data_IF_503338551447
#
_entry.id   IF_503338551447
#
_cell.length_a   1.000
_cell.length_b   1.000
_cell.length_c   1.000
_cell.angle_alpha   90.00
_cell.angle_beta   90.00
_cell.angle_gamma   90.00
#
_symmetry.space_group_name_H-M   'P 1'
#
loop_
_entity.id
_entity.type
_entity.pdbx_description
1 polymer ?
#
# COMPACT_ATOMS: atom_id res chain seq x y z
N UNK A 1 5.70 -12.74 15.28
CA UNK A 1 6.22 -11.27 14.46
C UNK A 1 6.36 -10.31 15.31
N UNK A 2 7.18 -9.15 15.12
CA UNK A 2 7.00 -8.26 16.13
C UNK A 2 5.94 -7.41 16.42
N UNK A 3 5.74 -7.25 17.56
CA UNK A 3 4.73 -6.25 18.49
C UNK A 3 4.00 -5.10 17.42
N UNK A 4 5.32 -4.39 16.86
CA UNK A 4 4.70 -2.87 15.89
C UNK A 4 4.58 -3.26 14.12
N UNK A 5 5.14 -4.64 14.06
CA UNK A 5 4.84 -4.55 12.55
C UNK A 5 3.51 -5.07 12.61
N UNK A 6 1.79 -5.48 12.85
CA UNK A 6 0.90 -5.61 12.46
C UNK A 6 0.23 -4.58 12.21
N UNK A 7 0.27 -3.50 13.21
CA UNK A 7 -0.31 -2.22 13.28
C UNK A 7 0.40 -0.97 12.16
N UNK A 8 1.80 -1.09 12.31
CA UNK A 8 2.73 -0.47 10.75
C UNK A 8 1.89 -1.02 9.89
N UNK A 9 1.42 -2.07 9.68
CA UNK A 9 1.49 -3.06 7.71
C UNK A 9 0.16 -2.16 8.22
N UNK A 10 -1.24 -2.42 8.84
CA UNK A 10 -2.15 -2.16 8.81
C UNK A 10 -2.31 -0.60 8.44
N UNK A 11 -1.31 0.45 9.19
CA UNK A 11 -1.31 2.29 8.51
C UNK A 11 -0.66 1.72 6.83
N UNK A 12 0.65 1.18 6.59
CA UNK A 12 0.92 1.30 5.82
C UNK A 12 0.10 0.86 4.29
N UNK A 13 -1.10 -0.27 4.69
CA UNK A 13 -1.94 -0.62 3.34
C UNK A 13 -2.81 0.76 3.29
N UNK A 14 -3.41 0.99 4.45
CA UNK A 14 -4.16 2.28 4.18
C UNK A 14 -3.62 3.48 3.68
N UNK A 15 -2.12 4.07 3.55
CA UNK A 15 -1.74 5.16 3.47
C UNK A 15 -1.48 4.93 2.06
N UNK A 16 -0.53 3.62 1.53
CA UNK A 16 -0.62 3.04 0.20
C UNK A 16 -1.98 2.71 -0.65
N UNK A 17 -2.83 2.57 -0.31
CA UNK A 17 -3.95 2.24 -1.04
C UNK A 17 -4.74 3.85 -1.42
N UNK A 18 -4.60 5.25 -0.28
CA UNK A 18 -5.24 6.29 -0.62
C UNK A 18 -4.05 6.97 -1.73
N UNK A 19 -2.93 6.76 -1.25
CA UNK A 19 -1.51 7.31 -2.63
C UNK A 19 -2.00 6.88 -3.98
N UNK A 20 -1.83 5.21 -3.85
CA UNK A 20 -2.43 4.80 -5.40
C UNK A 20 -3.10 4.54 -6.24
N UNK A 21 -4.81 5.47 -5.30
CA UNK A 21 -5.79 5.60 -6.04
C UNK A 21 -5.73 7.49 -6.32
N UNK A 22 -5.51 7.69 -6.14
CA UNK A 22 -4.69 9.93 -6.16
C UNK A 22 -3.83 9.31 -7.34
N UNK A 23 -2.34 8.40 -7.07
CA UNK A 23 -1.65 8.68 -8.54
C UNK A 23 -2.60 8.24 -9.52
N UNK A 24 -3.54 7.35 -10.11
CA UNK A 24 -3.92 6.55 -11.04
C UNK A 24 -4.81 7.44 -11.60
N UNK A 25 -5.03 8.74 -10.77
CA UNK A 25 -5.80 9.89 -11.67
C UNK A 25 -5.27 10.63 -12.60
N UNK A 26 -3.74 10.68 -12.51
CA UNK A 26 -3.01 11.45 -13.72
C UNK A 26 -2.62 10.39 -14.80
N UNK A 27 -2.50 10.58 -15.92
CA UNK A 27 -1.94 9.61 -17.02
C UNK A 27 -0.95 9.90 -17.58
N UNK A 28 0.45 10.79 -16.19
CA UNK A 28 1.82 10.57 -16.27
C UNK A 28 2.46 9.42 -16.16
N UNK A 29 3.21 8.86 -16.60
CA UNK A 29 3.73 7.50 -16.58
C UNK A 29 4.75 7.26 -15.32
N UNK A 30 5.07 8.26 -14.84
CA UNK A 30 5.15 8.40 -13.07
C UNK A 30 4.45 7.75 -12.01
N UNK A 31 3.00 8.68 -12.45
CA UNK A 31 2.16 8.32 -11.60
C UNK A 31 1.30 6.91 -11.63
N UNK A 32 1.39 6.25 -12.82
CA UNK A 32 0.78 4.81 -13.04
C UNK A 32 1.79 4.20 -12.66
N UNK A 33 3.47 4.15 -12.92
CA UNK A 33 4.82 3.87 -12.22
C UNK A 33 4.15 3.80 -9.80
N UNK A 34 3.93 4.71 -9.91
CA UNK A 34 3.72 5.16 -8.60
C UNK A 34 2.22 4.07 -8.23
N UNK A 35 1.27 4.68 -8.67
CA UNK A 35 -0.24 4.01 -8.21
C UNK A 35 0.18 2.16 -8.46
N UNK A 36 1.31 1.70 -9.28
CA UNK A 36 1.26 0.17 -9.64
C UNK A 36 1.87 -0.05 -8.01
N UNK A 37 3.21 0.69 -7.97
CA UNK A 37 4.24 0.35 -6.86
C UNK A 37 2.99 0.17 -5.39
N UNK A 38 2.38 0.93 -5.28
CA UNK A 38 1.88 1.62 -4.13
C UNK A 38 0.47 0.31 -3.60
N UNK A 39 -0.20 0.29 -4.73
CA UNK A 39 -1.11 -1.22 -4.73
C UNK A 39 -0.69 -2.70 -4.02
N UNK A 40 0.41 -3.11 -5.40
CA UNK A 40 1.44 -3.81 -4.44
C UNK A 40 2.06 -3.92 -3.23
N UNK A 41 2.34 -2.83 -2.54
CA UNK A 41 2.88 -2.45 -1.40
C UNK A 41 1.79 -2.57 -0.20
N UNK A 42 0.74 -2.23 -0.40
CA UNK A 42 -0.82 -2.14 0.39
C UNK A 42 -1.08 -3.64 0.08
N UNK A 43 -1.37 -4.36 -0.34
CA UNK A 43 -1.81 -5.63 -0.62
C UNK A 43 -0.49 -6.97 0.09
N UNK A 44 0.74 -6.54 0.04
CA UNK A 44 1.84 -7.21 0.92
C UNK A 44 1.66 -6.66 1.95
N UNK A 45 1.44 -5.59 2.48
CA UNK A 45 1.18 -5.32 4.07
C UNK A 45 -0.15 -5.65 4.55
N UNK A 46 -1.35 -5.98 3.72
CA UNK A 46 -2.66 -6.50 4.16
C UNK A 46 -2.21 -8.13 4.63
N UNK A 47 -1.41 -8.85 3.45
CA UNK A 47 -1.33 -9.92 3.94
C UNK A 47 -0.08 -10.23 5.60
N UNK A 48 0.81 -8.98 5.49
CA UNK A 48 1.45 -9.32 6.60
C UNK A 48 0.87 -9.20 7.96
N UNK A 49 -0.60 -8.39 8.08
CA UNK A 49 -1.35 -8.28 9.39
C UNK A 49 -2.56 -8.95 9.57
N UNK A 50 -3.05 -9.88 8.35
CA UNK A 50 -3.72 -10.43 8.20
C UNK A 50 -3.53 -11.68 8.21
N UNK A 51 -2.60 -12.55 8.59
CA UNK A 51 -1.72 -13.90 9.11
C UNK A 51 -2.72 -13.89 10.77
N UNK A 52 -3.57 -14.22 10.68
CA UNK A 52 -4.11 -15.71 11.95
C UNK A 52 -3.31 -16.48 11.76
#
# INVERSE_FOLDING_TARGET
MSANAHELCQLCAKVCEACGNECKKHDSSHCQQCAEACFRCAEACRRMHTAA
#
